data_IF_501392046127
#
_entry.id   IF_501392046127
#
_cell.length_a   1.000
_cell.length_b   1.000
_cell.length_c   1.000
_cell.angle_alpha   90.00
_cell.angle_beta   90.00
_cell.angle_gamma   90.00
#
_symmetry.space_group_name_H-M   'P 1'
#
loop_
_entity.id
_entity.type
_entity.pdbx_description
1 polymer ?
#
# COMPACT_ATOMS: atom_id res chain seq x y z
N UNK A 1 22.87 17.50 9.79
CA UNK A 1 21.79 16.80 10.33
C UNK A 1 20.88 16.63 9.42
N UNK A 2 20.07 15.87 8.81
CA UNK A 2 19.08 16.08 7.61
C UNK A 2 18.07 15.65 8.46
N UNK A 3 16.82 16.40 8.05
CA UNK A 3 15.74 16.06 8.70
C UNK A 3 14.37 15.97 7.63
N UNK A 4 14.66 14.70 8.00
CA UNK A 4 12.76 14.42 6.65
C UNK A 4 11.77 14.90 7.20
N UNK A 5 11.00 15.42 6.20
CA UNK A 5 9.57 16.30 6.72
C UNK A 5 8.63 15.01 7.47
N UNK A 6 8.34 15.36 8.67
CA UNK A 6 7.50 14.42 9.12
C UNK A 6 6.61 13.38 8.18
N UNK A 7 5.80 14.09 7.06
CA UNK A 7 4.83 13.72 6.00
C UNK A 7 5.74 12.36 4.93
N UNK A 8 7.41 12.58 5.08
CA UNK A 8 8.12 11.73 4.23
C UNK A 8 8.47 10.49 4.82
N UNK A 9 7.94 10.61 6.32
CA UNK A 9 8.52 9.14 6.92
C UNK A 9 7.84 7.83 6.80
N UNK A 10 8.60 7.05 6.66
CA UNK A 10 7.97 5.65 6.63
C UNK A 10 7.23 5.31 7.37
N UNK A 11 6.19 4.13 7.26
CA UNK A 11 5.48 3.68 8.63
C UNK A 11 5.24 2.34 8.57
N UNK A 12 5.84 1.31 8.95
CA UNK A 12 5.22 -0.12 9.18
C UNK A 12 4.05 -0.45 9.32
N UNK A 13 3.08 0.64 9.48
CA UNK A 13 1.69 0.13 9.83
C UNK A 13 0.69 0.21 8.07
N UNK A 14 1.90 0.92 7.34
CA UNK A 14 1.06 0.92 6.00
C UNK A 14 2.09 0.31 5.28
N UNK A 15 3.14 -0.92 5.76
CA UNK A 15 3.38 -2.04 4.54
C UNK A 15 2.22 -2.92 4.04
N UNK A 16 2.17 -3.05 3.17
CA UNK A 16 1.68 -4.30 2.64
C UNK A 16 2.43 -5.17 1.89
N UNK A 17 2.12 -6.42 1.69
CA UNK A 17 3.27 -7.81 1.76
C UNK A 17 2.31 -8.62 0.84
N UNK A 18 2.44 -9.19 -0.29
CA UNK A 18 1.90 -9.93 -1.34
C UNK A 18 1.65 -11.28 -0.73
N UNK A 19 0.62 -12.29 -0.83
CA UNK A 19 0.76 -13.45 0.25
C UNK A 19 1.58 -13.98 -0.27
N UNK A 20 2.42 -14.26 -1.26
CA UNK A 20 3.87 -15.10 -1.76
C UNK A 20 4.71 -14.95 -1.29
N UNK A 21 4.86 -13.85 -0.34
CA UNK A 21 5.62 -13.42 0.75
C UNK A 21 6.95 -12.50 -0.06
N UNK A 22 7.11 -12.06 -1.28
CA UNK A 22 8.20 -11.85 -2.18
C UNK A 22 8.23 -10.69 -2.65
N UNK A 23 7.16 -9.36 -1.92
CA UNK A 23 6.93 -8.43 -3.17
C UNK A 23 6.24 -7.48 -1.38
N UNK A 24 6.95 -6.61 -0.88
CA UNK A 24 6.73 -5.62 -0.13
C UNK A 24 6.95 -4.36 -0.50
N UNK A 25 5.56 -3.44 -0.04
CA UNK A 25 5.94 -2.09 -0.59
C UNK A 25 5.66 -1.27 0.91
N UNK A 26 6.17 -0.43 1.17
CA UNK A 26 6.20 0.63 2.37
C UNK A 26 6.02 2.11 2.10
N UNK A 27 5.03 2.45 2.49
CA UNK A 27 4.54 3.70 2.01
C UNK A 27 5.01 4.86 3.40
N UNK A 28 4.99 6.18 3.20
CA UNK A 28 5.15 7.27 4.14
C UNK A 28 3.52 7.57 4.03
N UNK A 29 3.57 8.51 5.43
CA UNK A 29 2.41 8.86 5.39
C UNK A 29 1.74 9.96 4.11
N UNK A 30 0.32 10.20 3.75
CA UNK A 30 -0.14 10.71 2.96
C UNK A 30 -0.08 10.01 1.70
N UNK A 31 0.38 8.62 1.66
CA UNK A 31 0.14 7.41 0.30
C UNK A 31 2.11 7.96 -0.63
N UNK A 32 2.45 8.53 0.09
CA UNK A 32 3.75 8.49 -0.61
C UNK A 32 4.47 7.37 -0.87
N UNK A 33 5.27 6.74 -1.95
CA UNK A 33 5.98 5.58 -1.83
C UNK A 33 7.16 5.63 -1.36
N UNK A 34 7.99 4.71 -0.24
CA UNK A 34 8.96 4.74 0.63
C UNK A 34 10.15 3.87 -0.40
N UNK A 35 9.71 2.67 -0.70
CA UNK A 35 10.45 1.68 -0.78
C UNK A 35 9.66 0.13 -1.35
N UNK A 36 10.15 -0.36 -2.25
CA UNK A 36 9.76 -1.63 -2.28
C UNK A 36 10.83 -3.14 -2.53
N UNK A 37 10.29 -4.05 -2.19
CA UNK A 37 11.10 -4.69 -1.74
C UNK A 37 10.60 -6.03 -2.70
N UNK A 38 11.35 -6.89 -3.39
CA UNK A 38 11.55 -7.42 -4.42
C UNK A 38 12.34 -8.72 -3.94
N UNK A 39 11.68 -9.84 -4.12
CA UNK A 39 13.19 -11.30 -3.82
C UNK A 39 13.18 -11.83 -4.98
N UNK A 40 14.95 -12.74 -5.21
CA UNK A 40 14.77 -12.98 -6.33
C UNK A 40 13.86 -13.91 -7.40
N UNK A 41 12.84 -14.46 -6.46
CA UNK A 41 11.69 -15.33 -6.56
C UNK A 41 11.03 -15.36 -7.71
N UNK A 42 10.64 -13.37 -7.39
CA UNK A 42 10.08 -12.73 -8.47
C UNK A 42 10.18 -12.93 -9.87
N UNK A 43 11.57 -13.44 -10.28
CA UNK A 43 12.39 -13.41 -11.92
C UNK A 43 11.94 -14.74 -12.30
N UNK A 44 11.36 -15.90 -11.62
CA UNK A 44 10.77 -16.87 -12.45
C UNK A 44 9.35 -16.50 -12.65
N UNK A 45 8.57 -15.82 -12.11
CA UNK A 45 6.85 -15.49 -12.30
C UNK A 45 6.66 -14.70 -13.99
N UNK A 46 5.80 -15.26 -13.91
CA UNK A 46 4.87 -14.78 -15.45
C UNK A 46 5.29 -13.26 -15.27
N UNK A 47 5.40 -12.74 -16.23
CA UNK A 47 5.64 -10.84 -16.36
C UNK A 47 4.08 -10.54 -15.86
N UNK A 48 2.98 -10.92 -16.28
CA UNK A 48 1.93 -10.17 -15.93
C UNK A 48 1.41 -10.28 -15.34
N UNK A 49 1.58 -11.55 -14.19
CA UNK A 49 1.25 -12.34 -12.97
C UNK A 49 1.73 -11.18 -11.88
N UNK A 50 3.26 -10.56 -12.09
CA UNK A 50 4.38 -10.18 -11.47
C UNK A 50 3.67 -8.22 -11.58
N UNK A 51 3.40 -8.12 -12.62
CA UNK A 51 2.84 -6.79 -12.73
C UNK A 51 1.67 -6.44 -12.01
N UNK A 52 0.67 -7.81 -12.04
CA UNK A 52 -0.32 -7.08 -10.97
C UNK A 52 -0.42 -7.50 -9.89
N UNK A 53 0.28 -8.67 -9.44
CA UNK A 53 0.73 -8.19 -7.75
C UNK A 53 1.44 -7.15 -7.88
N UNK A 54 2.35 -6.90 -8.19
CA UNK A 54 3.25 -4.86 -7.46
C UNK A 54 2.58 -4.54 -7.74
N UNK A 55 1.29 -3.93 -8.23
CA UNK A 55 0.32 -3.33 -8.60
C UNK A 55 -0.93 -3.01 -7.32
N UNK A 56 -1.31 -4.42 -7.15
CA UNK A 56 -2.30 -5.12 -5.83
C UNK A 56 -1.18 -4.77 -5.13
N UNK A 57 -0.40 -4.81 -4.36
CA UNK A 57 0.27 -5.00 -3.39
C UNK A 57 0.47 -3.15 -2.99
N UNK A 58 0.97 -2.63 -4.15
CA UNK A 58 1.02 -0.99 -4.28
C UNK A 58 -0.27 -0.13 -3.14
N UNK A 59 -1.45 -0.91 -4.16
CA UNK A 59 -2.47 -0.66 -3.81
C UNK A 59 -3.18 -0.43 -2.42
N UNK A 60 -2.55 -1.29 -1.69
CA UNK A 60 -3.15 -1.93 -0.53
C UNK A 60 -1.80 -0.83 0.53
N UNK A 61 -1.18 -0.56 0.31
CA UNK A 61 0.24 0.27 1.14
C UNK A 61 -0.18 1.36 0.68
N UNK A 62 -0.32 1.93 -0.08
CA UNK A 62 -0.94 3.73 -0.51
C UNK A 62 -2.30 3.72 -0.10
N UNK A 63 -3.23 2.72 0.37
CA UNK A 63 -4.61 2.73 0.85
C UNK A 63 -4.41 2.60 2.57
N UNK A 64 -3.49 1.83 2.79
CA UNK A 64 -3.33 1.63 4.45
C UNK A 64 -2.98 3.09 5.02
N UNK A 65 -2.02 3.88 3.93
CA UNK A 65 -1.85 5.73 4.52
C UNK A 65 -2.59 6.30 4.37
N UNK A 66 -3.67 6.28 3.34
CA UNK A 66 -4.90 7.10 3.28
C UNK A 66 -5.67 6.89 4.27
N UNK A 67 -6.11 5.43 4.64
CA UNK A 67 -6.96 5.80 5.91
C UNK A 67 -6.56 6.01 7.04
N UNK A 68 -5.19 6.15 7.87
CA UNK A 68 -4.69 7.22 8.69
C UNK A 68 -5.32 8.52 8.42
N UNK A 69 -5.47 9.16 6.55
CA UNK A 69 -5.50 10.40 6.70
C UNK A 69 -6.94 10.65 6.97
N UNK A 70 -7.60 9.76 6.28
CA UNK A 70 -9.36 9.70 6.53
C UNK A 70 -9.62 9.72 7.93
N UNK A 71 -8.78 8.79 8.86
CA UNK A 71 -9.31 9.11 10.29
C UNK A 71 -8.97 10.35 10.99
N UNK A 72 -7.84 11.34 10.57
CA UNK A 72 -7.50 12.34 11.35
C UNK A 72 -8.64 13.75 10.85
N UNK A 73 -9.35 13.75 9.48
CA UNK A 73 -10.28 14.04 9.35
C UNK A 73 -11.04 14.12 9.90
N UNK A 74 -11.78 12.88 10.03
CA UNK A 74 -12.82 12.03 10.83
C UNK A 74 -12.91 12.74 12.23
N UNK A 75 -11.35 12.60 12.89
CA UNK A 75 -11.32 12.81 14.16
C UNK A 75 -11.18 14.33 14.58
N UNK A 76 -10.86 15.26 13.51
CA UNK A 76 -10.94 16.38 13.58
C UNK A 76 -12.01 17.27 13.37
N UNK A 77 -13.54 16.88 12.70
CA UNK A 77 -14.88 16.79 13.58
C UNK A 77 -14.79 17.62 11.33
N UNK A 78 -14.27 17.32 10.16
CA UNK A 78 -14.42 17.41 9.38
C UNK A 78 -14.75 15.68 8.26
N UNK A 79 -15.79 16.16 7.00
CA UNK A 79 -16.27 15.76 6.00
C UNK A 79 -14.92 15.76 5.36
N UNK A 80 -14.06 14.11 4.97
CA UNK A 80 -13.35 13.74 4.20
C UNK A 80 -14.49 14.03 2.11
N UNK A 81 -13.57 14.49 1.75
CA UNK A 81 -14.07 14.48 -0.08
C UNK A 81 -14.40 13.45 -0.36
N UNK A 82 -14.62 13.30 -1.53
CA UNK A 82 -15.13 12.14 -2.49
C UNK A 82 -13.59 11.69 -3.08
N UNK A 83 -12.55 12.58 -3.04
CA UNK A 83 -11.36 11.83 -3.69
C UNK A 83 -10.94 11.28 -2.46
N UNK A 84 -10.77 11.29 -1.12
CA UNK A 84 -10.32 10.11 -0.13
C UNK A 84 -10.59 9.03 -0.29
N UNK A 85 -9.77 7.96 -0.45
CA UNK A 85 -10.20 6.31 -0.62
C UNK A 85 -11.33 6.30 0.94
N UNK A 86 -12.51 5.42 0.84
CA UNK A 86 -13.20 5.13 2.29
C UNK A 86 -12.83 3.44 2.20
N UNK A 87 -13.32 3.33 4.02
CA UNK A 87 -12.66 2.07 4.27
C UNK A 87 -13.58 0.53 3.52
N UNK A 88 -14.36 1.07 2.21
CA UNK A 88 -14.62 -0.01 1.48
C UNK A 88 -13.42 -0.71 0.41
N UNK A 89 -12.68 0.91 0.09
CA UNK A 89 -12.06 1.00 -1.35
C UNK A 89 -10.97 0.44 -0.96
N UNK A 90 -10.80 0.60 0.75
CA UNK A 90 -9.48 -0.48 1.29
C UNK A 90 -10.06 -1.68 1.21
N UNK A 91 -10.92 -2.12 1.86
CA UNK A 91 -11.80 -3.88 1.94
C UNK A 91 -11.57 -4.53 0.76
N UNK A 92 -11.98 -3.91 -0.33
CA UNK A 92 -11.58 -4.08 -2.00
C UNK A 92 -10.57 -4.84 -2.44
N UNK A 93 -9.83 -3.48 -1.87
CA UNK A 93 -8.02 -3.69 -2.26
C UNK A 93 -7.35 -4.96 -1.61
N UNK A 94 -7.77 -4.67 -0.12
CA UNK A 94 -6.99 -6.49 0.83
C UNK A 94 -7.84 -7.44 0.18
N UNK A 95 -8.73 -7.39 -0.15
CA UNK A 95 -9.56 -8.92 -0.49
C UNK A 95 -8.92 -9.22 -1.48
N UNK A 96 -8.52 -8.22 -3.07
CA UNK A 96 -7.96 -8.22 -4.15
C UNK A 96 -6.27 -8.58 -3.99
N UNK A 97 -5.75 -8.22 -3.13
CA UNK A 97 -4.71 -8.66 -2.92
C UNK A 97 -4.62 -10.05 -2.15
N UNK A 98 -5.12 -10.35 -1.23
CA UNK A 98 -4.86 -11.51 -0.37
C UNK A 98 -5.72 -12.67 -1.32
N UNK A 99 -5.88 -12.51 -2.42
CA UNK A 99 -6.72 -13.56 -3.83
C UNK A 99 -5.69 -13.51 -4.62
N UNK A 100 -4.67 -13.05 -4.80
CA UNK A 100 -4.12 -13.14 -5.59
C UNK A 100 -2.92 -13.77 -5.39
N UNK A 101 -2.80 -14.52 -6.41
CA UNK A 101 -1.52 -15.98 -6.28
C UNK A 101 -0.64 -15.31 -7.59
N UNK A 102 0.77 -15.38 -6.94
CA UNK A 102 1.75 -15.15 -8.71
C UNK A 102 2.39 -16.87 -9.47
N UNK A 103 1.80 -16.44 -10.63
CA UNK A 103 2.30 -17.74 -11.61
C UNK A 103 3.13 -17.53 -12.10
N UNK A 104 3.83 -18.76 -12.27
CA UNK A 104 5.43 -19.40 -13.03
C UNK A 104 5.01 -18.86 -14.59
#
# INVERSE_FOLDING_TARGET
>A
MTDSPPTAEPNPEFDAVHPSGHILFRSCRGGYLHSVALTEAVMSTDARSLAEAIKLTADVSYLKALMEVRGEILAAGHTPSAEVPTTTDFDAAAAALRDHRLEA
#
